data_IF_577610373477
#
_entry.id   IF_577610373477
#
_cell.length_a   1.000
_cell.length_b   1.000
_cell.length_c   1.000
_cell.angle_alpha   90.00
_cell.angle_beta   90.00
_cell.angle_gamma   90.00
#
_symmetry.space_group_name_H-M   'P 1'
#
loop_
_entity.id
_entity.type
_entity.pdbx_description
1 polymer ?
#
# COMPACT_ATOMS: atom_id res chain seq x y z
N UNK A 1 13.39 -15.84 26.17
CA UNK A 1 12.16 -15.74 25.92
C UNK A 1 11.40 -15.37 24.90
N UNK A 2 10.76 -16.64 24.11
CA UNK A 2 9.97 -16.57 23.09
C UNK A 2 8.78 -15.45 23.33
N UNK A 3 8.35 -14.04 22.58
CA UNK A 3 7.37 -13.33 22.90
C UNK A 3 6.66 -14.31 22.42
N UNK A 4 5.64 -14.63 23.00
CA UNK A 4 4.25 -14.97 22.58
C UNK A 4 3.08 -14.56 21.88
N UNK A 5 2.64 -14.58 20.69
CA UNK A 5 1.82 -13.94 19.79
C UNK A 5 0.37 -13.72 20.41
N UNK A 6 0.25 -12.32 20.18
CA UNK A 6 -1.12 -11.98 21.43
C UNK A 6 -2.36 -12.96 20.05
N UNK A 7 -3.22 -13.14 20.80
CA UNK A 7 -4.25 -14.27 20.60
C UNK A 7 -5.12 -13.50 19.34
N UNK A 8 -5.12 -11.74 19.60
CA UNK A 8 -5.73 -11.12 18.64
C UNK A 8 -4.98 -9.98 17.60
N UNK A 9 -4.49 -10.27 16.61
CA UNK A 9 -3.89 -8.80 16.42
C UNK A 9 -4.52 -7.93 15.70
N UNK A 10 -4.74 -6.62 15.95
CA UNK A 10 -5.08 -5.46 15.02
C UNK A 10 -4.31 -4.93 14.12
N UNK A 11 -3.83 -5.25 13.00
CA UNK A 11 -3.75 -4.02 12.14
C UNK A 11 -3.93 -3.15 11.63
N UNK A 12 -3.05 -1.43 11.75
CA UNK A 12 -3.72 -0.31 11.19
C UNK A 12 -3.42 -0.46 9.99
N UNK A 13 -4.14 -0.52 9.32
CA UNK A 13 -3.74 -0.16 7.75
C UNK A 13 -3.98 1.47 7.13
N UNK A 14 -2.79 2.22 6.93
CA UNK A 14 -2.60 3.29 5.76
C UNK A 14 -2.95 3.42 4.43
N UNK A 15 -4.25 3.78 4.10
CA UNK A 15 -4.20 3.74 2.50
C UNK A 15 -3.84 4.81 2.03
N UNK A 16 -3.31 5.00 0.88
CA UNK A 16 -2.92 6.01 -0.11
C UNK A 16 -3.31 5.51 -1.89
N UNK A 17 -4.04 6.62 -2.00
CA UNK A 17 -5.04 6.42 -3.20
C UNK A 17 -4.23 7.64 -4.04
N UNK A 18 -3.56 7.23 -5.02
CA UNK A 18 -2.71 8.24 -5.92
C UNK A 18 -4.28 8.95 -6.98
N UNK A 19 -3.16 9.39 -7.86
CA UNK A 19 -3.87 10.73 -8.48
C UNK A 19 -4.63 9.93 -9.21
N UNK A 20 -4.42 8.76 -10.31
CA UNK A 20 -5.31 8.17 -11.47
C UNK A 20 -6.20 7.27 -10.87
N UNK A 21 -6.29 6.61 -9.68
CA UNK A 21 -7.60 6.31 -8.24
C UNK A 21 -8.32 7.23 -8.11
N UNK A 22 -7.94 8.31 -7.63
CA UNK A 22 -8.79 9.55 -7.67
C UNK A 22 -10.15 9.82 -8.70
N UNK A 23 -9.30 9.90 -9.72
CA UNK A 23 -9.19 10.04 -11.37
C UNK A 23 -10.59 9.38 -11.91
N UNK A 24 -9.59 8.22 -11.27
CA UNK A 24 -11.11 6.34 -12.11
C UNK A 24 -12.39 6.87 -11.09
N UNK A 25 -12.39 7.26 -9.40
CA UNK A 25 -13.77 7.24 -8.93
C UNK A 25 -14.44 8.89 -9.27
N UNK A 26 -14.15 9.40 -10.79
CA UNK A 26 -14.77 10.60 -11.09
C UNK A 26 -14.73 11.54 -9.93
N UNK A 27 -13.76 11.80 -9.16
CA UNK A 27 -12.81 12.58 -8.15
C UNK A 27 -13.55 12.60 -7.00
N UNK A 28 -14.58 11.70 -6.56
CA UNK A 28 -15.01 12.21 -5.19
C UNK A 28 -14.83 11.41 -4.34
N UNK A 29 -14.55 12.34 -3.19
CA UNK A 29 -13.74 11.38 -2.38
C UNK A 29 -15.05 10.82 -1.40
N UNK A 30 -15.92 11.36 -1.39
CA UNK A 30 -17.18 10.18 -0.90
C UNK A 30 -17.48 8.84 -1.48
N UNK A 31 -17.15 8.47 -2.72
CA UNK A 31 -16.91 6.89 -3.66
C UNK A 31 -16.07 6.73 -3.52
N UNK A 32 -14.69 7.47 -3.41
CA UNK A 32 -13.30 6.23 -3.08
C UNK A 32 -13.48 6.05 -1.45
N UNK A 33 -13.64 6.96 -0.58
CA UNK A 33 -13.87 6.12 0.80
C UNK A 33 -14.84 5.01 0.91
N UNK A 34 -15.82 5.13 0.29
CA UNK A 34 -16.69 3.74 0.43
C UNK A 34 -16.72 2.63 -0.03
N UNK A 35 -15.94 2.88 -1.52
CA UNK A 35 -15.03 1.61 -2.15
C UNK A 35 -13.83 1.21 -1.25
N UNK A 36 -12.58 1.69 -0.51
CA UNK A 36 -11.63 1.37 0.01
C UNK A 36 -12.28 0.79 1.41
N UNK A 37 -13.29 1.35 2.20
CA UNK A 37 -13.59 0.89 3.56
C UNK A 37 -14.44 -0.36 3.09
N UNK A 38 -15.26 -0.45 2.44
CA UNK A 38 -15.91 -1.73 1.73
C UNK A 38 -14.93 -2.93 1.52
N UNK A 39 -13.73 -2.81 0.55
CA UNK A 39 -13.00 -3.13 0.26
C UNK A 39 -12.27 -3.97 1.32
N UNK A 40 -11.23 -3.07 2.38
CA UNK A 40 -10.62 -3.71 3.48
C UNK A 40 -11.75 -4.30 4.36
N UNK A 41 -12.97 -4.33 4.60
CA UNK A 41 -13.91 -5.14 5.30
C UNK A 41 -14.13 -6.71 4.21
N UNK A 42 -13.89 -6.43 3.00
CA UNK A 42 -14.04 -7.56 2.62
C UNK A 42 -12.40 -8.33 2.98
N UNK A 43 -11.22 -7.82 3.40
CA UNK A 43 -10.01 -8.23 3.60
C UNK A 43 -10.17 -8.73 5.04
N UNK A 44 -10.73 -8.05 5.86
CA UNK A 44 -10.88 -8.43 7.35
C UNK A 44 -11.67 -9.67 7.39
N UNK A 45 -13.06 -9.63 6.14
CA UNK A 45 -13.58 -10.84 6.56
C UNK A 45 -12.98 -12.07 6.11
N UNK A 46 -12.18 -11.74 5.28
CA UNK A 46 -11.25 -12.80 5.05
C UNK A 46 -9.89 -13.79 5.89
N UNK A 47 -9.29 -12.77 6.47
CA UNK A 47 -8.67 -12.77 7.52
C UNK A 47 -9.49 -13.20 8.46
N UNK A 48 -10.55 -13.27 9.20
CA UNK A 48 -11.76 -13.41 10.22
C UNK A 48 -10.99 -15.04 10.14
N UNK A 49 -11.09 -15.62 8.60
CA UNK A 49 -11.37 -17.05 8.71
C UNK A 49 -9.89 -17.99 9.45
N UNK A 50 -9.27 -17.02 9.32
CA UNK A 50 -8.13 -17.88 10.33
C UNK A 50 -7.90 -18.40 11.37
N UNK A 51 -7.52 -19.59 11.63
CA UNK A 51 -7.38 -19.75 13.35
C UNK A 51 -6.04 -20.19 13.75
N UNK A 52 -6.38 -19.34 14.44
CA UNK A 52 -5.04 -18.51 15.70
C UNK A 52 -4.13 -18.18 14.79
N UNK A 53 -3.48 -16.42 15.32
CA UNK A 53 -4.18 -15.87 16.14
C UNK A 53 -5.74 -15.18 15.51
N UNK A 54 -6.50 -14.41 15.59
CA UNK A 54 -7.73 -13.66 15.40
C UNK A 54 -6.87 -12.17 14.81
N UNK A 55 -7.40 -12.35 13.61
CA UNK A 55 -6.83 -11.01 12.61
C UNK A 55 -7.73 -9.74 12.68
N UNK A 56 -8.19 -8.55 13.27
CA UNK A 56 -8.96 -7.78 12.68
C UNK A 56 -8.33 -6.73 11.95
N UNK A 57 -8.37 -6.21 10.96
CA UNK A 57 -8.21 -5.47 10.36
C UNK A 57 -8.68 -4.16 10.33
N UNK A 58 -7.89 -3.20 10.66
CA UNK A 58 -8.29 -1.49 11.01
C UNK A 58 -7.58 -0.82 9.89
N UNK A 59 -8.62 0.12 9.38
CA UNK A 59 -8.17 1.98 8.40
C UNK A 59 -7.45 2.86 9.77
N UNK A 60 -6.54 2.58 9.42
CA UNK A 60 -5.99 4.18 10.46
C UNK A 60 -6.25 5.34 9.98
N UNK A 61 -5.96 5.28 8.62
CA UNK A 61 -6.23 6.46 7.82
C UNK A 61 -6.88 6.03 5.84
N UNK A 62 -7.29 7.05 5.24
CA UNK A 62 -7.65 6.80 3.76
C UNK A 62 -6.67 8.46 3.30
N UNK A 63 -5.72 8.65 2.55
CA UNK A 63 -4.79 9.82 1.85
C UNK A 63 -5.58 9.85 0.86
N UNK A 64 -6.16 10.48 -0.15
CA UNK A 64 -6.35 10.80 -1.67
C UNK A 64 -5.76 12.16 -1.69
N UNK A 65 -4.83 11.59 -2.98
CA UNK A 65 -3.67 12.14 -3.80
C UNK A 65 -4.97 13.26 -4.87
N UNK A 66 -4.88 14.44 -4.44
CA UNK A 66 -5.52 15.02 -5.59
C UNK A 66 -4.33 15.68 -6.77
N UNK A 67 -3.72 15.25 -6.73
CA UNK A 67 -2.44 15.95 -7.86
C UNK A 67 -1.29 15.30 -7.83
N UNK A 68 -0.93 14.69 -9.03
CA UNK A 68 0.57 13.65 -9.46
C UNK A 68 1.32 13.88 -8.33
N UNK A 69 2.14 15.13 -8.22
CA UNK A 69 3.22 15.83 -7.22
C UNK A 69 2.82 15.55 -5.76
N UNK A 70 1.61 14.82 -5.31
CA UNK A 70 0.95 14.13 -3.92
C UNK A 70 1.85 12.79 -3.74
N UNK A 71 2.29 12.07 -5.37
CA UNK A 71 2.47 10.87 -5.03
C UNK A 71 4.33 10.27 -5.37
N UNK A 72 5.04 11.56 -5.09
CA UNK A 72 6.32 11.74 -6.36
C UNK A 72 7.17 10.48 -6.69
N UNK A 73 6.94 9.23 -5.66
CA UNK A 73 7.44 7.72 -5.78
C UNK A 73 6.85 7.26 -6.54
N UNK A 74 5.69 7.44 -7.10
CA UNK A 74 4.87 6.82 -8.16
C UNK A 74 5.59 7.63 -9.15
N UNK A 75 5.34 8.81 -9.36
CA UNK A 75 5.56 9.54 -10.89
C UNK A 75 7.21 9.60 -11.08
N UNK A 76 8.03 9.30 -9.77
CA UNK A 76 10.00 9.61 -10.55
C UNK A 76 9.95 8.45 -10.95
N UNK A 77 8.72 7.21 -10.57
CA UNK A 77 9.76 5.78 -11.28
C UNK A 77 8.52 5.19 -11.97
N UNK A 78 8.39 5.91 -12.63
CA UNK A 78 7.37 5.56 -13.88
C UNK A 78 8.03 4.82 -14.99
N UNK A 79 7.84 3.81 -16.14
CA UNK A 79 8.09 3.01 -16.66
C UNK A 79 7.14 3.36 -18.03
N UNK A 80 7.37 4.13 -19.18
CA UNK A 80 6.44 4.12 -20.13
C UNK A 80 5.57 4.93 -19.82
N UNK A 81 4.11 4.57 -20.51
CA UNK A 81 2.81 5.42 -19.96
C UNK A 81 2.01 5.23 -18.69
N UNK A 82 2.59 3.58 -18.86
CA UNK A 82 1.21 2.97 -17.68
C UNK A 82 1.87 1.84 -16.56
N UNK A 83 3.37 1.93 -16.46
CA UNK A 83 3.90 1.24 -15.77
C UNK A 83 4.98 2.15 -14.44
N UNK A 84 4.88 1.19 -13.37
CA UNK A 84 5.72 1.69 -12.53
C UNK A 84 7.12 0.71 -12.27
N UNK A 85 7.92 1.06 -12.07
CA UNK A 85 9.05 0.39 -11.43
C UNK A 85 8.63 0.07 -10.08
N UNK A 86 8.18 -1.20 -9.55
CA UNK A 86 7.91 -1.29 -8.12
C UNK A 86 8.64 -1.43 -7.25
N UNK A 87 9.99 -1.73 -7.51
CA UNK A 87 10.98 -2.09 -6.69
C UNK A 87 11.62 -0.51 -6.09
N UNK A 88 11.77 0.03 -6.95
CA UNK A 88 12.23 1.49 -6.77
C UNK A 88 10.91 2.30 -6.54
N UNK A 89 10.30 2.38 -6.95
CA UNK A 89 8.72 3.20 -6.18
C UNK A 89 8.64 2.59 -4.51
N UNK A 90 8.28 1.40 -4.78
CA UNK A 90 8.06 1.18 -3.19
C UNK A 90 8.97 1.74 -2.01
N UNK A 91 10.97 1.64 -2.39
CA UNK A 91 11.45 2.28 -1.48
C UNK A 91 11.46 3.60 -1.30
N UNK A 92 11.20 4.13 -2.28
CA UNK A 92 11.33 5.55 -2.44
C UNK A 92 9.84 6.08 -1.78
N UNK A 93 8.84 5.19 -1.64
CA UNK A 93 7.66 5.54 -1.23
C UNK A 93 7.95 5.48 0.72
N UNK A 94 9.15 4.40 1.03
CA UNK A 94 9.30 4.14 2.41
C UNK A 94 9.86 4.90 2.80
N UNK A 95 10.90 5.68 2.10
CA UNK A 95 11.55 7.05 2.20
C UNK A 95 10.44 8.22 2.73
N UNK A 96 9.87 8.24 1.70
CA UNK A 96 8.88 9.50 1.57
C UNK A 96 7.79 9.17 2.82
N UNK A 97 7.69 8.40 3.32
CA UNK A 97 6.18 8.23 4.74
C UNK A 97 7.03 8.21 5.85
N UNK A 98 8.51 7.54 5.71
CA UNK A 98 9.41 8.14 7.11
C UNK A 98 10.17 9.26 7.07
N UNK A 99 10.20 10.17 6.29
CA UNK A 99 9.91 11.74 6.79
C UNK A 99 8.95 12.39 6.83
N UNK A 100 7.63 12.10 6.74
CA UNK A 100 6.23 12.89 7.20
C UNK A 100 5.62 12.46 8.71
N UNK A 101 5.75 13.67 9.10
CA UNK A 101 4.99 13.68 10.31
C UNK A 101 3.72 13.38 10.88
N UNK A 102 2.77 14.27 9.74
CA UNK A 102 1.35 14.56 9.64
C UNK A 102 0.55 13.27 9.48
N UNK A 103 1.42 12.25 9.27
CA UNK A 103 0.74 11.35 8.87
C UNK A 103 -0.14 10.27 10.72
N UNK A 104 -1.79 9.64 10.24
CA UNK A 104 -1.52 8.79 11.84
C UNK A 104 -1.02 7.72 12.52
N UNK A 105 -1.22 7.07 12.99
CA UNK A 105 -0.42 6.10 13.50
C UNK A 105 -1.08 4.97 12.57
N UNK A 106 0.39 4.42 12.18
CA UNK A 106 0.12 2.91 11.29
C UNK A 106 0.68 1.94 11.33
N UNK A 107 0.16 0.76 11.23
CA UNK A 107 1.75 -0.45 10.95
C UNK A 107 1.89 -0.64 9.39
N UNK A 108 1.10 -0.62 8.75
CA UNK A 108 1.02 -0.63 7.09
C UNK A 108 0.27 0.26 6.25
N UNK A 109 1.57 0.76 5.40
CA UNK A 109 0.94 1.60 4.22
C UNK A 109 0.69 0.82 3.12
N UNK A 110 -0.42 0.86 2.47
CA UNK A 110 -0.87 0.66 1.04
C UNK A 110 -0.90 1.29 -0.16
N UNK A 111 -0.37 1.57 -0.40
CA UNK A 111 -0.42 2.63 -1.67
C UNK A 111 -1.52 2.01 -2.96
N UNK A 112 -2.47 2.33 -3.54
CA UNK A 112 -2.65 1.46 -4.82
C UNK A 112 -3.34 2.56 -5.91
N UNK A 113 -2.55 1.94 -7.21
CA UNK A 113 -2.86 2.62 -8.08
C UNK A 113 -2.77 2.00 -9.86
N UNK A 114 -3.15 2.36 -10.52
CA UNK A 114 -3.86 2.11 -11.77
C UNK A 114 -2.43 1.85 -12.61
N UNK A 115 -1.49 2.02 -12.35
CA UNK A 115 -0.01 1.52 -13.12
C UNK A 115 -0.15 0.64 -12.81
N UNK A 116 0.63 -0.51 -14.15
CA UNK A 116 1.32 -1.68 -14.15
C UNK A 116 2.30 -1.24 -13.35
N UNK A 117 2.23 -2.47 -12.16
CA UNK A 117 3.89 -2.99 -11.43
C UNK A 117 4.79 -3.97 -12.06
N UNK A 118 5.80 -2.84 -12.85
CA UNK A 118 6.69 -4.33 -13.32
C UNK A 118 7.83 -4.33 -12.47
N UNK A 119 8.92 -5.10 -12.72
CA UNK A 119 10.52 -4.75 -11.64
C UNK A 119 11.41 -4.70 -13.54
N UNK A 120 12.31 -4.05 -13.04
CA UNK A 120 12.85 -3.64 -13.78
C UNK A 120 14.22 -4.39 -13.67
N UNK A 121 14.70 -4.91 -14.74
CA UNK A 121 15.88 -6.01 -14.51
C UNK A 121 17.51 -5.17 -15.34
N UNK A 122 18.45 -5.42 -14.50
CA UNK A 122 19.91 -4.57 -15.19
C UNK A 122 19.85 -4.97 -16.85
N UNK A 123 19.61 -4.24 -17.56
CA UNK A 123 19.83 -4.24 -18.29
C UNK A 123 18.13 -3.20 -19.17
N UNK A 124 17.44 -2.47 -18.26
CA UNK A 124 16.13 -1.85 -19.05
C UNK A 124 14.63 -2.45 -19.11
N UNK A 125 15.19 -3.49 -19.61
CA UNK A 125 13.48 -4.34 -19.19
C UNK A 125 13.07 -4.58 -18.49
N UNK A 126 11.68 -4.48 -18.31
CA UNK A 126 10.71 -4.28 -17.62
C UNK A 126 9.83 -4.75 -17.41
N UNK A 127 9.80 -6.54 -16.73
CA UNK A 127 8.66 -7.47 -16.75
C UNK A 127 6.96 -7.31 -16.18
N UNK A 128 6.24 -7.01 -16.78
CA UNK A 128 4.92 -7.03 -15.87
C UNK A 128 4.49 -8.27 -15.60
N UNK A 129 3.55 -8.54 -14.79
CA UNK A 129 2.74 -9.57 -14.08
C UNK A 129 3.02 -9.51 -12.22
N UNK A 130 3.12 -8.38 -11.75
CA UNK A 130 3.51 -8.40 -10.47
C UNK A 130 2.66 -7.95 -10.27
N UNK A 131 1.35 -7.48 -9.66
CA UNK A 131 0.03 -7.34 -8.95
C UNK A 131 0.30 -6.16 -7.75
N UNK A 132 1.48 -6.75 -6.84
CA UNK A 132 1.95 -6.04 -5.65
C UNK A 132 3.08 -6.53 -4.99
N UNK A 133 3.71 -5.25 -4.40
CA UNK A 133 5.08 -5.67 -3.94
C UNK A 133 4.81 -4.93 -2.51
N UNK A 134 5.60 -5.60 -1.55
CA UNK A 134 5.96 -5.54 0.08
C UNK A 134 7.18 -5.72 0.53
N UNK A 135 7.80 -4.13 1.33
CA UNK A 135 8.69 -4.34 2.36
C UNK A 135 8.33 -4.52 3.49
N UNK A 136 8.34 -5.47 4.39
CA UNK A 136 8.37 -5.75 5.39
C UNK A 136 9.19 -5.01 6.30
N UNK A 137 8.62 -4.95 7.93
CA UNK A 137 9.69 -4.15 8.60
C UNK A 137 10.42 -5.13 8.87
N UNK A 138 11.54 -5.06 9.64
CA UNK A 138 12.24 -5.99 10.10
C UNK A 138 12.14 -5.59 11.70
N UNK A 139 12.07 -6.80 12.13
CA UNK A 139 11.38 -6.54 13.52
C UNK A 139 12.34 -6.50 14.46
N UNK A 140 13.88 -6.29 14.13
CA UNK A 140 15.02 -6.05 14.45
C UNK A 140 15.78 -4.68 14.52
N UNK A 141 15.07 -3.96 13.02
CA UNK A 141 15.42 -2.39 12.65
C UNK A 141 15.14 -1.28 13.51
N UNK A 142 15.15 -0.42 13.40
CA UNK A 142 14.79 1.02 13.54
C UNK A 142 13.41 0.98 13.84
N UNK A 143 12.89 1.69 14.99
CA UNK A 143 11.55 1.86 15.57
C UNK A 143 10.33 2.53 14.56
N UNK A 144 10.89 3.25 13.59
CA UNK A 144 10.32 4.16 12.33
C UNK A 144 10.53 3.41 10.94
N UNK A 145 10.91 2.45 11.13
CA UNK A 145 10.70 1.51 9.61
C UNK A 145 9.59 0.83 9.98
N UNK A 146 8.45 1.38 8.78
CA UNK A 146 7.25 0.69 9.05
C UNK A 146 6.97 -0.69 7.36
N UNK A 147 5.77 -0.81 7.79
CA UNK A 147 5.91 -1.73 6.36
C UNK A 147 4.89 -1.44 5.11
N UNK A 148 5.28 -1.68 4.27
CA UNK A 148 4.99 -0.66 3.22
C UNK A 148 4.75 -1.35 2.05
N UNK A 149 3.65 -1.13 0.97
CA UNK A 149 2.58 -1.96 0.02
C UNK A 149 2.58 -1.28 -0.90
N UNK A 150 2.83 -1.84 -2.05
CA UNK A 150 2.12 -1.20 -3.23
C UNK A 150 0.98 -2.53 -3.98
N UNK A 151 0.06 -2.02 -4.08
CA UNK A 151 -1.23 -2.53 -5.24
C UNK A 151 -1.47 -1.94 -6.46
N UNK A 152 -1.70 -2.72 -7.23
CA UNK A 152 -2.48 -2.46 -8.28
C UNK A 152 -3.83 -3.13 -8.08
N UNK A 153 -4.60 -2.43 -8.68
CA UNK A 153 -6.08 -2.02 -8.40
C UNK A 153 -6.72 -3.41 -9.28
N UNK A 154 -6.01 -3.49 -9.91
CA UNK A 154 -6.55 -4.90 -10.95
C UNK A 154 -6.16 -6.20 -10.79
N UNK A 155 -5.27 -6.38 -9.57
CA UNK A 155 -4.57 -7.46 -8.84
C UNK A 155 -5.37 -7.79 -7.42
N UNK A 156 -5.83 -9.17 -8.21
CA UNK A 156 -6.55 -9.66 -6.90
C UNK A 156 -5.89 -9.54 -5.73
N UNK A 157 -6.59 -9.53 -4.24
CA UNK A 157 -6.31 -9.83 -3.32
C UNK A 157 -6.06 -11.30 -3.07
N UNK A 158 -4.97 -12.07 -3.66
CA UNK A 158 -4.88 -13.42 -3.61
C UNK A 158 -3.26 -13.58 -3.82
#
# INVERSE_FOLDING_TARGET
>A
TKREAPYVIYPEILVIVDYDGYRLHGGDNVQIKRYFISFWNGVDLRYKLLKGPKVRISIAGIIISRGRDATPYLERNRVGRDAIDSAAALTDMGKYLFRERRLPVYDIAVAITKYDMCRRRKGGRCTKGTAGKENQKNPRGPPKKKTTKMEERGGGFF
#
